data_IF_585805475023
#
_entry.id   IF_585805475023
#
_cell.length_a   1.000
_cell.length_b   1.000
_cell.length_c   1.000
_cell.angle_alpha   90.00
_cell.angle_beta   90.00
_cell.angle_gamma   90.00
#
_symmetry.space_group_name_H-M   'P 1'
#
loop_
_entity.id
_entity.type
_entity.pdbx_description
1 polymer ?
#
# COMPACT_ATOMS: atom_id res chain seq x y z
N UNK A 1 9.91 12.37 6.22
CA UNK A 1 10.01 12.11 4.72
C UNK A 1 8.91 10.78 4.96
N UNK A 2 7.90 11.49 3.85
CA UNK A 2 6.57 9.69 3.51
C UNK A 2 7.44 8.35 3.69
N UNK A 3 6.92 7.53 4.56
CA UNK A 3 7.69 5.88 4.01
C UNK A 3 6.61 5.22 2.55
N UNK A 4 7.02 3.94 2.39
CA UNK A 4 6.04 3.17 1.63
C UNK A 4 4.87 3.18 2.93
N UNK A 5 5.20 2.31 4.09
CA UNK A 5 4.22 2.43 5.13
C UNK A 5 3.13 3.13 5.28
N UNK A 6 3.73 4.33 4.96
CA UNK A 6 2.61 4.98 5.62
C UNK A 6 1.90 5.36 4.83
N UNK A 7 1.96 5.58 3.18
CA UNK A 7 1.03 5.50 2.43
C UNK A 7 -0.07 4.33 2.79
N UNK A 8 0.55 2.95 2.80
CA UNK A 8 -0.09 1.80 2.99
C UNK A 8 -1.23 1.82 3.92
N UNK A 9 -1.15 2.42 5.31
CA UNK A 9 -1.76 2.96 6.23
C UNK A 9 -3.25 3.70 6.16
N UNK A 10 -2.86 4.96 5.29
CA UNK A 10 -3.67 5.51 4.47
C UNK A 10 -4.69 4.69 3.61
N UNK A 11 -4.10 4.01 2.83
CA UNK A 11 -5.27 3.42 1.58
C UNK A 11 -5.75 2.46 2.30
N UNK A 12 -5.05 1.45 3.53
CA UNK A 12 -5.98 0.51 3.70
C UNK A 12 -7.27 0.98 5.35
N UNK A 13 -6.86 2.37 5.57
CA UNK A 13 -8.51 3.23 6.42
C UNK A 13 -9.15 3.68 5.23
N UNK A 14 -8.81 3.51 3.87
CA UNK A 14 -9.79 4.47 3.09
C UNK A 14 -10.57 2.43 2.75
N UNK A 15 -9.48 1.63 2.01
CA UNK A 15 -10.15 0.54 1.71
C UNK A 15 -9.27 -0.78 2.76
N UNK A 16 -10.15 -1.56 3.52
CA UNK A 16 -9.83 -1.84 4.51
C UNK A 16 -9.19 -3.14 3.35
N UNK A 17 -8.28 -4.12 3.77
CA UNK A 17 -7.60 -5.52 3.49
C UNK A 17 -8.91 -6.62 3.39
N UNK A 18 -9.70 -6.39 4.49
CA UNK A 18 -11.00 -7.04 4.46
C UNK A 18 -11.67 -7.35 3.27
N UNK A 19 -11.72 -6.24 2.65
CA UNK A 19 -12.85 -6.28 1.62
C UNK A 19 -12.48 -7.06 -0.27
N UNK A 20 -11.06 -7.11 -0.22
CA UNK A 20 -10.50 -8.25 -0.96
C UNK A 20 -11.09 -9.84 -1.13
N UNK A 21 -11.10 -10.35 -2.16
CA UNK A 21 -11.83 -11.24 -2.17
C UNK A 21 -10.71 -12.58 -2.00
N UNK A 22 -10.65 -13.93 -1.42
CA UNK A 22 -9.87 -14.81 -1.41
C UNK A 22 -8.78 -15.05 -1.92
N UNK A 23 -9.05 -15.07 -3.04
CA UNK A 23 -7.80 -15.20 -4.31
C UNK A 23 -6.96 -14.21 -4.89
N UNK A 24 -7.54 -12.87 -4.53
CA UNK A 24 -7.09 -11.33 -4.64
C UNK A 24 -5.32 -11.50 -4.14
N UNK A 25 -4.29 -10.92 -4.70
CA UNK A 25 -3.28 -10.27 -4.15
C UNK A 25 -3.16 -9.20 -4.11
N UNK A 26 -3.37 -8.59 -3.00
CA UNK A 26 -2.97 -6.81 -2.65
C UNK A 26 -2.59 -6.63 -1.81
N UNK A 27 -2.05 -5.11 -1.37
CA UNK A 27 -0.72 -4.31 -0.90
C UNK A 27 0.33 -4.56 -1.45
N UNK A 28 1.58 -4.33 -0.93
CA UNK A 28 2.44 -4.58 -1.44
C UNK A 28 3.40 -5.71 -1.86
N UNK A 29 2.89 -6.25 -3.29
CA UNK A 29 3.13 -7.26 -3.53
C UNK A 29 5.01 -7.00 -4.15
N UNK A 30 5.77 -6.15 -4.15
CA UNK A 30 7.24 -5.99 -4.28
C UNK A 30 7.61 -4.84 -4.06
N UNK A 31 8.63 -4.79 -3.10
CA UNK A 31 9.22 -3.31 -2.33
C UNK A 31 9.82 -3.99 -1.15
N UNK A 32 10.30 -2.47 -0.25
CA UNK A 32 10.63 -2.34 0.75
C UNK A 32 9.35 -0.82 1.20
N UNK A 33 9.19 -1.50 2.79
CA UNK A 33 8.26 -0.38 3.64
C UNK A 33 8.45 0.19 3.91
N UNK A 34 10.00 0.68 4.38
CA UNK A 34 10.54 1.20 4.79
C UNK A 34 11.24 2.21 3.98
N UNK A 35 11.46 2.28 2.80
CA UNK A 35 11.77 3.15 1.93
C UNK A 35 10.92 4.43 1.37
N UNK A 36 12.03 5.74 1.53
CA UNK A 36 11.59 6.95 1.86
C UNK A 36 10.94 6.93 0.00
N UNK A 37 9.57 7.76 0.03
CA UNK A 37 8.57 8.41 -1.13
C UNK A 37 8.32 9.98 -1.18
N UNK A 38 9.08 9.82 -2.43
CA UNK A 38 8.80 11.23 -3.42
C UNK A 38 7.93 11.68 -4.20
N UNK A 39 6.66 10.36 -5.32
CA UNK A 39 5.99 10.56 -5.90
C UNK A 39 5.52 9.66 -6.10
N UNK A 40 4.30 9.38 -6.53
CA UNK A 40 3.23 7.79 -6.94
C UNK A 40 2.69 8.09 -7.90
N UNK A 41 3.01 7.30 -8.73
CA UNK A 41 2.34 6.77 -10.20
C UNK A 41 1.22 5.47 -9.81
N UNK A 42 -0.13 5.79 -10.47
CA UNK A 42 -0.93 5.62 -10.15
C UNK A 42 -1.48 4.81 -11.91
N UNK A 43 -1.53 3.14 -12.25
CA UNK A 43 -1.86 2.59 -13.21
C UNK A 43 -2.59 1.67 -12.94
#
# INVERSE_FOLDING_TARGET
MKKVKDIINIMEEFAPVTLKEDFDNVGLMVGDKEKSVKKILLA
#
